data_IF_322371356471
#
_entry.id   IF_322371356471
#
_cell.length_a   1.000
_cell.length_b   1.000
_cell.length_c   1.000
_cell.angle_alpha   90.00
_cell.angle_beta   90.00
_cell.angle_gamma   90.00
#
_symmetry.space_group_name_H-M   'P 1'
#
loop_
_entity.id
_entity.type
_entity.pdbx_description
1 polymer ?
#
# COMPACT_ATOMS: atom_id res chain seq x y z
N UNK A 1 -12.83 -2.46 2.44
CA UNK A 1 -12.38 -2.29 1.68
C UNK A 1 -11.76 -1.23 1.16
N UNK A 2 -11.74 -1.44 -0.51
CA UNK A 2 -11.62 0.29 -1.07
C UNK A 2 -12.71 0.86 -1.14
N UNK A 3 -14.54 0.06 -1.26
CA UNK A 3 -15.35 0.54 -0.95
C UNK A 3 -15.85 1.11 0.29
N UNK A 4 -15.40 0.38 1.43
CA UNK A 4 -15.94 1.13 2.79
C UNK A 4 -15.03 2.57 2.97
N UNK A 5 -13.73 2.09 2.19
CA UNK A 5 -13.02 4.08 2.45
C UNK A 5 -13.48 5.07 1.45
N UNK A 6 -14.46 4.45 0.05
CA UNK A 6 -15.22 5.15 -0.51
C UNK A 6 -16.06 5.99 0.04
N UNK A 7 -17.34 4.88 0.43
CA UNK A 7 -18.67 5.39 1.30
C UNK A 7 -18.15 6.82 2.38
N UNK A 8 -16.60 6.18 3.45
CA UNK A 8 -16.31 7.02 4.24
C UNK A 8 -16.08 8.34 4.14
N UNK A 9 -15.43 8.74 2.97
CA UNK A 9 -14.58 9.52 2.01
C UNK A 9 -16.05 10.17 1.47
N UNK A 10 -16.86 9.62 0.73
CA UNK A 10 -18.05 10.23 0.28
C UNK A 10 -18.80 11.15 1.22
N UNK A 11 -19.52 10.28 1.97
CA UNK A 11 -19.81 10.89 3.56
C UNK A 11 -19.37 12.35 4.07
N UNK A 12 -18.26 12.50 4.05
CA UNK A 12 -17.00 13.30 4.91
C UNK A 12 -17.78 13.24 6.11
N UNK A 13 -16.80 14.13 7.00
CA UNK A 13 -16.84 14.55 8.54
C UNK A 13 -18.29 14.48 9.10
N UNK A 14 -19.23 15.45 8.38
CA UNK A 14 -20.39 15.97 8.73
C UNK A 14 -21.19 15.00 8.49
N UNK A 15 -21.44 13.91 8.06
CA UNK A 15 -22.28 13.02 7.46
C UNK A 15 -21.88 11.58 8.51
N UNK A 16 -20.75 12.07 9.13
CA UNK A 16 -20.07 10.40 9.99
C UNK A 16 -18.99 9.91 9.20
N UNK A 17 -18.82 10.30 8.40
CA UNK A 17 -17.56 10.02 7.30
C UNK A 17 -15.83 10.53 7.79
N UNK A 18 -15.15 10.68 6.96
CA UNK A 18 -13.82 10.95 6.97
C UNK A 18 -13.53 12.18 5.96
N UNK A 19 -12.59 13.14 6.35
CA UNK A 19 -12.38 14.21 5.34
C UNK A 19 -11.19 13.51 4.38
N UNK A 20 -10.02 12.73 5.06
CA UNK A 20 -9.06 12.12 4.47
C UNK A 20 -9.01 10.84 4.82
N UNK A 21 -7.64 9.85 4.49
CA UNK A 21 -7.28 8.09 4.96
C UNK A 21 -6.02 8.11 4.70
N UNK A 22 -5.38 7.51 5.70
CA UNK A 22 -3.87 7.01 5.36
C UNK A 22 -4.33 5.47 4.82
N UNK A 23 -3.35 5.32 3.82
CA UNK A 23 -3.55 4.49 3.40
C UNK A 23 -2.00 3.52 2.91
N UNK A 24 -1.17 2.43 3.08
CA UNK A 24 0.35 2.18 2.44
C UNK A 24 -0.09 2.71 0.67
N UNK A 25 1.35 2.89 -0.22
CA UNK A 25 1.16 3.45 -1.28
C UNK A 25 0.80 2.79 -2.16
N UNK A 26 0.62 1.42 -2.51
CA UNK A 26 0.08 0.04 -2.70
C UNK A 26 -1.49 -0.06 -2.75
N UNK A 27 -2.15 0.48 -1.91
CA UNK A 27 -3.46 0.30 -1.57
C UNK A 27 -4.00 1.86 -1.88
N UNK A 28 -3.15 2.88 -1.88
CA UNK A 28 -3.40 4.18 -2.71
C UNK A 28 -3.92 3.90 -3.91
N UNK A 29 -2.62 3.71 -4.65
CA UNK A 29 -1.70 3.47 -5.86
C UNK A 29 -3.58 2.40 -6.26
N UNK A 30 -3.93 1.04 -5.78
CA UNK A 30 -5.20 0.89 -6.29
C UNK A 30 -6.60 1.60 -6.53
N UNK A 31 -6.98 2.52 -4.90
CA UNK A 31 -7.60 3.02 -4.67
C UNK A 31 -7.90 3.75 -5.44
N UNK A 32 -7.36 4.67 -6.28
CA UNK A 32 -7.14 5.70 -7.07
C UNK A 32 -7.28 5.11 -8.68
N UNK A 33 -6.95 4.02 -8.65
CA UNK A 33 -7.02 3.27 -10.37
C UNK A 33 -8.83 3.06 -9.72
N UNK A 34 -9.26 2.82 -8.86
CA UNK A 34 -10.82 2.83 -9.16
C UNK A 34 -11.95 4.12 -8.60
N UNK A 35 -10.73 5.01 -8.29
CA UNK A 35 -11.73 6.25 -7.99
C UNK A 35 -10.93 7.63 -8.48
N UNK A 36 -10.50 7.73 -9.27
CA UNK A 36 -9.44 8.25 -9.99
C UNK A 36 -9.77 9.33 -10.42
N UNK A 37 -11.23 10.06 -10.49
CA UNK A 37 -11.62 11.53 -10.91
C UNK A 37 -12.05 11.95 -9.55
N UNK A 38 -12.07 11.15 -8.34
CA UNK A 38 -13.21 11.51 -7.57
C UNK A 38 -11.75 12.00 -6.09
N UNK A 39 -10.64 10.90 -6.12
CA UNK A 39 -9.84 11.64 -5.45
C UNK A 39 -8.45 11.95 -5.65
N UNK A 40 -7.84 12.27 -4.91
CA UNK A 40 -6.19 12.92 -5.16
C UNK A 40 -5.34 12.51 -3.46
N UNK A 41 -4.01 12.16 -3.99
CA UNK A 41 -3.14 11.75 -2.69
C UNK A 41 -2.88 13.09 -2.86
N UNK A 42 -2.07 13.58 -1.70
CA UNK A 42 -1.77 15.08 -1.19
C UNK A 42 -0.10 14.81 -1.11
N UNK A 43 0.50 15.46 -1.75
CA UNK A 43 1.76 15.25 -2.51
C UNK A 43 3.04 14.91 -1.70
N UNK A 44 2.63 15.03 -0.66
CA UNK A 44 3.67 14.05 0.06
C UNK A 44 3.48 12.43 0.54
N UNK A 45 3.92 11.53 -0.02
CA UNK A 45 4.03 10.22 0.22
C UNK A 45 5.02 10.17 1.40
N UNK A 46 4.40 9.83 2.79
CA UNK A 46 5.28 8.75 4.07
C UNK A 46 5.52 7.54 3.51
N UNK A 47 6.98 7.16 3.49
CA UNK A 47 7.14 6.17 2.98
C UNK A 47 7.68 5.42 4.08
N UNK A 48 6.53 4.61 4.75
CA UNK A 48 6.98 4.30 6.12
C UNK A 48 6.49 2.87 6.01
N UNK A 49 6.31 2.19 4.92
CA UNK A 49 5.61 0.67 4.96
C UNK A 49 6.11 0.33 3.71
N UNK A 50 6.38 -1.82 4.20
CA UNK A 50 6.35 -2.27 2.83
C UNK A 50 5.95 -3.79 2.88
N UNK A 51 6.21 -4.51 1.87
CA UNK A 51 5.45 -5.88 2.16
C UNK A 51 6.98 -7.04 2.26
N UNK A 52 6.62 -7.84 3.19
CA UNK A 52 7.16 -8.92 4.06
C UNK A 52 6.56 -10.31 3.90
N UNK A 53 7.56 -11.61 3.92
CA UNK A 53 7.05 -12.55 4.37
C UNK A 53 7.31 -12.61 6.02
N UNK A 54 6.83 -13.68 6.22
CA UNK A 54 7.00 -13.85 7.92
C UNK A 54 6.73 -15.05 7.76
N UNK A 55 7.79 -15.35 9.14
CA UNK A 55 8.58 -17.26 9.54
C UNK A 55 8.88 -17.00 11.32
N UNK A 56 8.90 -18.22 11.75
CA UNK A 56 8.64 -18.21 13.17
C UNK A 56 10.50 -17.63 13.52
N UNK A 57 10.23 -16.87 14.59
CA UNK A 57 11.53 -16.80 15.28
C UNK A 57 13.22 -17.58 14.93
N UNK A 58 14.21 -16.98 14.54
CA UNK A 58 15.20 -17.85 14.01
C UNK A 58 15.13 -18.87 12.87
N UNK A 59 13.70 -18.63 12.30
CA UNK A 59 14.20 -19.70 10.98
C UNK A 59 15.23 -19.29 10.25
N UNK A 60 16.17 -20.19 9.19
CA UNK A 60 16.98 -20.00 8.26
C UNK A 60 16.49 -19.72 7.59
N UNK A 61 15.27 -19.66 6.71
CA UNK A 61 14.31 -19.03 5.61
C UNK A 61 14.75 -17.51 5.39
N UNK A 62 14.88 -16.90 6.58
CA UNK A 62 14.77 -15.63 6.75
C UNK A 62 15.63 -14.99 5.52
N UNK A 63 17.10 -15.20 6.11
CA UNK A 63 18.32 -15.17 5.03
C UNK A 63 18.11 -15.50 3.53
N UNK A 64 17.49 -16.93 3.38
CA UNK A 64 17.49 -17.35 2.11
C UNK A 64 16.37 -16.32 1.20
N UNK A 65 15.05 -16.33 1.74
CA UNK A 65 14.33 -15.43 1.15
C UNK A 65 14.58 -13.84 1.40
N UNK A 66 14.55 -13.21 1.99
CA UNK A 66 15.38 -12.06 2.12
C UNK A 66 16.05 -11.40 0.77
N UNK A 67 17.06 -12.83 0.67
CA UNK A 67 18.27 -12.71 -0.53
C UNK A 67 17.84 -13.10 -2.01
N UNK A 68 16.57 -13.88 -1.83
CA UNK A 68 16.22 -14.42 -2.95
C UNK A 68 15.34 -12.67 -4.10
N UNK A 69 14.89 -12.15 -2.81
CA UNK A 69 14.00 -11.12 -3.08
C UNK A 69 15.00 -9.81 -3.78
N UNK A 70 16.08 -9.50 -2.83
CA UNK A 70 16.96 -8.66 -3.17
C UNK A 70 17.67 -8.91 -5.23
N UNK A 71 17.94 -10.41 -5.44
CA UNK A 71 17.95 -11.08 -6.19
C UNK A 71 17.26 -10.27 -7.59
N UNK A 72 15.69 -10.87 -7.24
CA UNK A 72 15.05 -10.01 -8.20
C UNK A 72 14.63 -8.62 -8.56
N UNK A 73 14.87 -7.93 -7.11
CA UNK A 73 14.97 -6.25 -7.44
C UNK A 73 15.99 -5.52 -7.79
N UNK A 74 17.08 -6.45 -8.07
CA UNK A 74 18.29 -5.82 -8.96
C UNK A 74 17.98 -6.32 -10.03
N UNK A 75 17.20 -7.43 -10.46
CA UNK A 75 17.08 -8.22 -11.79
C UNK A 75 16.44 -7.14 -12.60
N UNK A 76 16.86 -6.59 -14.00
CA UNK A 76 15.89 -6.28 -14.85
C UNK A 76 14.63 -6.36 -15.03
N UNK A 77 14.16 -7.42 -14.83
CA UNK A 77 12.54 -8.36 -14.30
C UNK A 77 11.94 -7.44 -13.28
N UNK A 78 12.61 -6.75 -12.56
CA UNK A 78 11.49 -6.24 -11.57
C UNK A 78 11.70 -4.87 -12.29
N UNK A 79 11.95 -4.14 -13.27
CA UNK A 79 11.59 -3.15 -13.74
C UNK A 79 10.93 -3.03 -14.60
N UNK A 80 10.17 -3.90 -14.95
CA UNK A 80 8.98 -3.93 -15.72
C UNK A 80 7.38 -4.24 -15.03
#
# INVERSE_FOLDING_TARGET
TAEDCHELLRKGPKEGGVSAAFLGITGVRLFLGQYCNTYKMVEESFNVDGFGFVFPIRSPLVSDVSRAILKVAESPKAME
#
